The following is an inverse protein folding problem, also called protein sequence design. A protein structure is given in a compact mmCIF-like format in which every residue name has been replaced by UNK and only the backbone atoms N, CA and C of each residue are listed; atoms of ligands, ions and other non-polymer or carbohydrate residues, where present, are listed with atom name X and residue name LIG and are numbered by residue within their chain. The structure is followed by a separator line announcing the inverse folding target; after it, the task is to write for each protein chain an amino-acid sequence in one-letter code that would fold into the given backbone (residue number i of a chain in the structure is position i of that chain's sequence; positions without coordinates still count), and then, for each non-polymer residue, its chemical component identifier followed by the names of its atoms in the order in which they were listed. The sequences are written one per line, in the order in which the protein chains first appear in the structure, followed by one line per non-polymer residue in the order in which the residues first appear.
data_IF_024640830516
#
_entry.id   IF_024640830516
#
_cell.length_a   1.000
_cell.length_b   1.000
_cell.length_c   1.000
_cell.angle_alpha   90.00
_cell.angle_beta   90.00
_cell.angle_gamma   90.00
#
_symmetry.space_group_name_H-M   'P 1'
#
loop_
_entity.id
_entity.type
_entity.pdbx_description
1 polymer ?
#
# COMPACT_ATOMS: atom_id res chain seq x y z
N UNK A 1 34.64 -14.22 -19.36
CA UNK A 1 34.26 -14.08 -18.18
C UNK A 1 34.71 -13.83 -17.14
N UNK A 2 34.04 -12.59 -16.05
CA UNK A 2 34.93 -11.92 -14.58
C UNK A 2 34.19 -13.43 -13.86
N UNK A 3 34.57 -13.41 -12.52
CA UNK A 3 34.04 -14.00 -11.81
C UNK A 3 32.85 -13.98 -11.12
N UNK A 4 32.74 -12.42 -11.05
CA UNK A 4 30.95 -11.78 -11.11
C UNK A 4 29.93 -12.40 -11.64
N UNK A 5 30.38 -12.20 -13.06
CA UNK A 5 29.32 -12.73 -14.32
C UNK A 5 29.66 -14.46 -13.83
N UNK A 6 30.62 -14.69 -13.84
CA UNK A 6 30.38 -16.86 -13.55
C UNK A 6 29.62 -16.73 -12.17
N UNK A 7 29.38 -16.21 -11.55
CA UNK A 7 29.03 -16.54 -9.63
C UNK A 7 27.45 -16.17 -10.29
N UNK A 8 27.42 -14.95 -10.51
CA UNK A 8 25.91 -14.65 -11.56
C UNK A 8 24.60 -15.37 -11.93
N UNK A 9 26.11 -16.05 -13.22
CA UNK A 9 24.71 -17.24 -14.07
C UNK A 9 24.88 -18.19 -13.25
N UNK A 10 25.82 -18.77 -12.14
CA UNK A 10 25.53 -19.93 -11.35
C UNK A 10 24.04 -19.33 -10.82
N UNK A 11 24.54 -18.48 -9.93
CA UNK A 11 23.12 -18.16 -9.22
C UNK A 11 21.72 -17.93 -9.66
N UNK A 12 21.68 -17.65 -10.98
CA UNK A 12 20.39 -17.40 -12.03
C UNK A 12 20.05 -18.85 -12.34
N UNK A 13 21.00 -19.86 -12.94
CA UNK A 13 20.76 -21.27 -13.25
C UNK A 13 20.09 -22.01 -12.04
N UNK A 14 20.60 -22.37 -10.55
CA UNK A 14 20.39 -22.54 -9.60
C UNK A 14 19.18 -22.13 -9.30
N UNK A 15 18.48 -20.69 -9.16
CA UNK A 15 17.13 -20.30 -9.33
C UNK A 15 16.07 -20.97 -10.36
N UNK A 16 16.33 -21.17 -12.19
CA UNK A 16 15.65 -21.83 -12.44
C UNK A 16 15.36 -23.13 -12.26
N UNK A 17 16.21 -23.84 -11.82
CA UNK A 17 16.29 -25.27 -11.34
C UNK A 17 15.24 -25.24 -10.52
N UNK A 18 15.41 -24.45 -9.18
CA UNK A 18 14.35 -24.26 -8.51
C UNK A 18 13.11 -24.26 -8.36
N UNK A 19 12.90 -23.61 -9.31
CA UNK A 19 11.78 -23.08 -9.80
C UNK A 19 10.92 -24.14 -10.69
N UNK A 20 11.75 -24.98 -11.65
CA UNK A 20 11.60 -26.33 -12.48
C UNK A 20 10.64 -27.46 -11.02
N UNK A 21 12.01 -27.94 -10.65
CA UNK A 21 11.71 -29.15 -9.54
C UNK A 21 10.48 -28.51 -8.39
N UNK A 22 10.04 -27.11 -8.36
CA UNK A 22 9.07 -26.52 -7.45
C UNK A 22 7.54 -26.69 -8.11
N UNK A 23 7.71 -27.03 -9.87
CA UNK A 23 6.91 -26.87 -10.86
C UNK A 23 6.45 -25.26 -10.85
N UNK A 24 7.35 -24.56 -10.73
CA UNK A 24 6.90 -23.34 -11.07
C UNK A 24 7.99 -22.64 -12.15
N UNK A 25 6.48 -21.56 -13.19
CA UNK A 25 7.40 -21.60 -14.88
C UNK A 25 8.66 -20.15 -14.39
N UNK A 26 9.62 -20.48 -14.80
CA UNK A 26 10.91 -19.72 -14.68
C UNK A 26 11.13 -18.68 -16.28
N UNK A 27 10.41 -17.54 -16.05
CA UNK A 27 9.74 -16.51 -17.02
C UNK A 27 11.27 -15.93 -17.01
N UNK A 28 11.74 -15.04 -18.03
CA UNK A 28 13.02 -14.32 -18.25
C UNK A 28 12.54 -12.71 -17.71
N UNK A 29 13.79 -11.94 -17.36
CA UNK A 29 13.43 -10.51 -16.95
C UNK A 29 14.54 -10.16 -17.81
N UNK A 30 14.32 -8.80 -18.98
CA UNK A 30 15.45 -8.61 -19.54
C UNK A 30 15.68 -6.99 -18.47
N UNK A 31 17.03 -6.53 -18.42
CA UNK A 31 17.66 -5.26 -17.63
C UNK A 31 16.50 -4.00 -18.18
N UNK A 32 16.55 -2.94 -17.54
CA UNK A 32 15.99 -2.10 -18.12
C UNK A 32 17.14 -1.67 -19.04
N UNK A 33 15.83 -1.33 -20.34
CA UNK A 33 16.45 -0.53 -21.42
C UNK A 33 16.10 1.30 -21.64
N UNK A 34 16.93 1.88 -22.43
CA UNK A 34 16.68 3.08 -23.12
C UNK A 34 15.14 3.71 -23.22
N UNK A 35 14.18 4.16 -22.73
CA UNK A 35 13.03 4.85 -23.23
C UNK A 35 12.88 5.09 -24.27
N UNK A 36 14.13 5.87 -24.63
CA UNK A 36 14.10 6.71 -26.65
C UNK A 36 14.78 5.54 -27.59
N UNK A 37 15.44 4.58 -27.14
CA UNK A 37 15.39 3.16 -27.79
C UNK A 37 14.00 2.12 -28.04
N UNK A 38 14.00 2.03 -26.76
CA UNK A 38 12.83 1.34 -27.00
C UNK A 38 11.38 1.98 -25.87
N UNK A 39 10.56 3.17 -26.82
CA UNK A 39 9.85 3.16 -25.98
C UNK A 39 8.72 2.29 -25.74
N UNK A 40 7.22 2.26 -24.51
CA UNK A 40 6.44 2.07 -25.09
C UNK A 40 5.48 2.63 -26.15
N UNK A 41 4.53 2.23 -26.99
CA UNK A 41 4.07 2.38 -27.89
C UNK A 41 2.41 1.80 -27.06
N UNK A 42 1.42 2.62 -27.18
CA UNK A 42 0.32 2.15 -26.76
C UNK A 42 -1.04 2.56 -27.86
N UNK A 43 -1.25 1.30 -28.55
CA UNK A 43 -2.33 1.26 -29.96
C UNK A 43 -3.70 1.75 -29.14
N UNK A 44 -4.25 2.38 -29.78
CA UNK A 44 -5.72 2.75 -29.17
C UNK A 44 -6.61 1.58 -29.41
N UNK A 45 -7.58 1.44 -28.37
CA UNK A 45 -8.31 0.69 -29.19
C UNK A 45 -9.40 0.86 -30.41
N UNK A 46 -9.64 -0.13 -31.01
CA UNK A 46 -9.77 0.19 -32.68
C UNK A 46 -11.25 1.00 -32.97
N UNK A 47 -11.77 1.71 -31.79
CA UNK A 47 -12.70 2.67 -32.40
C UNK A 47 -12.05 4.34 -31.65
N UNK A 48 -11.11 4.45 -31.77
CA UNK A 48 -10.61 5.80 -31.20
C UNK A 48 -9.74 6.34 -32.80
N UNK A 49 -9.83 7.56 -32.82
CA UNK A 49 -10.06 8.23 -34.27
C UNK A 49 -7.87 8.54 -33.66
N UNK A 50 -7.34 8.17 -32.14
CA UNK A 50 -6.26 8.80 -31.93
C UNK A 50 -5.49 7.41 -32.72
N UNK A 51 -3.84 8.14 -33.28
CA UNK A 51 -2.84 7.32 -33.69
C UNK A 51 -2.17 6.60 -32.63
N UNK A 52 -1.13 5.95 -32.71
CA UNK A 52 -0.10 4.99 -32.22
C UNK A 52 0.32 6.12 -31.41
N UNK A 53 0.24 5.82 -29.99
CA UNK A 53 1.12 7.34 -29.16
C UNK A 53 1.96 6.95 -27.86
N UNK A 54 3.26 7.55 -27.33
CA UNK A 54 4.22 7.11 -26.76
C UNK A 54 3.40 7.73 -25.60
N UNK A 55 3.14 7.10 -24.35
CA UNK A 55 3.14 7.54 -23.35
C UNK A 55 4.18 8.52 -22.43
N UNK A 56 4.29 9.61 -21.80
CA UNK A 56 5.53 10.57 -21.64
C UNK A 56 5.20 10.41 -20.02
N UNK A 57 6.34 10.63 -19.44
CA UNK A 57 6.17 11.05 -17.69
C UNK A 57 5.73 12.51 -17.67
N UNK A 58 5.54 12.96 -16.31
CA UNK A 58 5.70 13.94 -16.00
C UNK A 58 6.59 15.26 -16.58
N UNK A 59 8.16 14.84 -16.77
CA UNK A 59 8.86 15.67 -17.36
C UNK A 59 9.02 15.41 -18.81
N UNK A 60 8.12 15.03 -19.30
CA UNK A 60 8.00 14.90 -21.30
C UNK A 60 9.01 13.31 -21.36
N UNK A 61 9.44 13.13 -20.45
CA UNK A 61 10.23 11.47 -21.03
C UNK A 61 9.51 10.58 -22.00
N UNK A 62 9.83 9.96 -22.67
CA UNK A 62 9.17 8.93 -23.31
C UNK A 62 8.56 7.20 -21.91
N UNK A 63 7.94 7.02 -21.77
CA UNK A 63 7.98 5.38 -20.79
C UNK A 63 8.48 4.31 -21.49
N UNK A 64 9.92 3.54 -20.65
CA UNK A 64 10.45 2.71 -21.08
C UNK A 64 9.63 1.07 -21.52
N UNK A 65 9.36 0.25 -22.79
CA UNK A 65 9.27 -0.76 -22.76
C UNK A 65 9.71 -1.74 -21.93
N UNK A 66 10.44 -2.02 -21.42
CA UNK A 66 11.41 -2.88 -21.15
C UNK A 66 12.16 -2.23 -19.53
N UNK A 67 11.38 -2.75 -18.64
CA UNK A 67 11.18 -1.95 -17.16
C UNK A 67 12.54 -2.61 -16.20
N UNK A 68 13.04 -3.91 -16.48
CA UNK A 68 13.68 -4.52 -15.68
C UNK A 68 13.08 -4.83 -14.41
N UNK A 69 11.41 -5.50 -14.89
CA UNK A 69 10.10 -6.06 -13.84
C UNK A 69 9.02 -6.68 -14.66
N UNK A 70 9.54 -6.11 -15.85
CA UNK A 70 8.32 -7.08 -16.60
C UNK A 70 8.90 -8.51 -17.17
N UNK A 71 8.00 -9.39 -17.70
CA UNK A 71 8.33 -10.83 -18.31
C UNK A 71 8.99 -9.91 -19.65
N UNK A 72 10.44 -10.28 -20.15
CA UNK A 72 11.08 -10.15 -21.19
C UNK A 72 12.58 -10.80 -21.13
N UNK A 73 13.20 -10.68 -22.43
CA UNK A 73 14.69 -11.64 -22.24
C UNK A 73 15.17 -10.45 -23.64
N UNK A 74 16.68 -10.76 -23.14
CA UNK A 74 17.69 -10.23 -24.65
C UNK A 74 17.86 -11.60 -24.91
N UNK A 75 18.04 -11.69 -26.64
CA UNK A 75 18.41 -12.56 -27.51
C UNK A 75 19.71 -12.81 -27.49
N UNK A 76 20.66 -13.46 -28.51
CA UNK A 76 21.95 -13.46 -28.86
C UNK A 76 22.79 -12.61 -28.99
N UNK A 77 22.00 -11.44 -29.87
CA UNK A 77 22.35 -10.53 -30.23
C UNK A 77 22.14 -8.85 -29.17
N UNK A 78 21.22 -9.35 -28.36
CA UNK A 78 20.75 -8.31 -26.90
C UNK A 78 19.89 -7.39 -27.47
N UNK A 79 18.74 -7.95 -28.33
CA UNK A 79 17.64 -7.17 -28.55
C UNK A 79 16.94 -7.62 -27.22
N UNK A 80 15.90 -6.74 -27.01
CA UNK A 80 14.77 -7.32 -25.86
C UNK A 80 13.67 -7.61 -26.76
N UNK A 81 13.05 -9.01 -26.07
CA UNK A 81 11.58 -9.14 -26.57
C UNK A 81 10.77 -9.45 -25.53
N UNK A 82 9.71 -9.04 -25.40
CA UNK A 82 8.35 -9.14 -24.48
C UNK A 82 7.62 -10.64 -24.36
N UNK A 83 7.75 -11.33 -22.95
CA UNK A 83 6.92 -12.83 -22.61
C UNK A 83 5.61 -12.15 -22.13
N UNK A 84 4.64 -12.14 -23.00
CA UNK A 84 3.09 -12.98 -23.03
C UNK A 84 3.17 -13.73 -21.47
N UNK A 85 3.51 -13.13 -20.70
CA UNK A 85 3.33 -14.14 -18.98
C UNK A 85 2.05 -14.66 -19.31
N UNK A 86 0.82 -14.11 -19.16
CA UNK A 86 -0.38 -15.01 -18.61
C UNK A 86 -0.55 -16.11 -19.22
N UNK A 87 0.16 -16.77 -20.50
CA UNK A 87 0.31 -17.77 -20.90
C UNK A 87 0.96 -19.31 -20.26
N UNK A 88 1.66 -18.41 -19.21
CA UNK A 88 2.18 -19.78 -18.65
C UNK A 88 1.34 -18.87 -16.89
N UNK A 89 0.49 -18.96 -16.99
CA UNK A 89 -0.51 -19.54 -15.51
C UNK A 89 -0.76 -20.42 -15.32
N UNK A 90 -1.27 -21.56 -16.74
CA UNK A 90 -1.97 -22.40 -16.87
C UNK A 90 -0.50 -23.86 -17.46
N UNK A 91 0.59 -23.31 -17.42
CA UNK A 91 1.69 -24.36 -18.28
C UNK A 91 2.97 -23.65 -18.36
N UNK A 92 3.98 -24.49 -17.93
CA UNK A 92 5.62 -24.66 -17.29
C UNK A 92 6.09 -24.11 -19.15
N UNK A 93 6.87 -23.25 -19.20
CA UNK A 93 7.60 -22.87 -20.04
C UNK A 93 8.22 -24.27 -21.15
N UNK A 94 8.36 -24.51 -22.54
CA UNK A 94 9.16 -25.67 -22.86
C UNK A 94 10.87 -25.18 -22.70
N UNK A 95 11.51 -26.09 -23.04
CA UNK A 95 12.68 -26.54 -23.14
C UNK A 95 13.54 -25.51 -24.09
N UNK A 96 12.82 -25.06 -25.12
CA UNK A 96 13.29 -24.20 -26.23
C UNK A 96 12.78 -22.76 -25.87
N UNK A 97 11.68 -22.60 -25.50
CA UNK A 97 11.78 -21.33 -24.70
C UNK A 97 12.98 -21.04 -23.76
N UNK A 98 13.05 -21.58 -22.70
CA UNK A 98 13.47 -21.17 -21.75
C UNK A 98 15.23 -21.94 -21.96
N UNK A 99 15.61 -22.14 -23.12
CA UNK A 99 17.03 -22.32 -23.78
C UNK A 99 16.88 -20.77 -24.67
N UNK A 100 15.79 -20.27 -25.18
CA UNK A 100 15.74 -19.31 -25.78
C UNK A 100 15.68 -17.70 -24.80
N UNK A 101 14.92 -17.81 -23.96
CA UNK A 101 15.01 -16.35 -23.06
C UNK A 101 16.10 -16.34 -22.03
N UNK A 102 17.23 -17.71 -21.68
CA UNK A 102 18.10 -17.28 -20.69
C UNK A 102 19.33 -17.75 -21.56
N UNK A 103 19.85 -17.42 -22.62
CA UNK A 103 20.69 -17.53 -23.84
C UNK A 103 21.58 -15.84 -23.22
N UNK A 104 21.17 -14.82 -23.28
CA UNK A 104 22.05 -13.97 -23.21
C UNK A 104 22.23 -14.02 -21.29
N UNK A 105 23.57 -13.51 -21.04
CA UNK A 105 23.72 -13.80 -19.56
C UNK A 105 23.02 -12.57 -18.81
N UNK A 106 22.75 -11.51 -19.50
CA UNK A 106 22.47 -10.70 -18.77
C UNK A 106 20.68 -10.80 -18.27
N UNK A 107 20.14 -11.84 -18.94
CA UNK A 107 18.85 -11.77 -18.83
C UNK A 107 18.27 -12.51 -17.29
N UNK A 108 17.75 -11.90 -16.66
CA UNK A 108 17.17 -12.38 -14.78
C UNK A 108 16.25 -13.16 -15.20
N UNK A 109 15.66 -13.72 -13.70
CA UNK A 109 14.69 -14.86 -13.61
C UNK A 109 13.79 -13.92 -12.59
N UNK A 110 12.26 -14.60 -12.55
CA UNK A 110 11.45 -14.41 -12.62
C UNK A 110 10.24 -15.14 -12.68
N UNK A 111 9.40 -15.12 -12.13
CA UNK A 111 8.31 -16.25 -11.87
C UNK A 111 6.59 -15.60 -11.05
N UNK A 112 5.79 -16.64 -11.46
CA UNK A 112 4.46 -16.44 -11.69
C UNK A 112 4.15 -16.67 -9.77
N UNK A 113 2.68 -15.54 -9.80
CA UNK A 113 2.17 -16.00 -8.46
C UNK A 113 0.68 -17.06 -8.87
N UNK A 114 0.41 -17.74 -7.86
CA UNK A 114 -1.05 -18.83 -7.73
C UNK A 114 -0.86 -20.17 -8.35
N UNK A 115 0.60 -20.12 -9.03
CA UNK A 115 1.41 -21.47 -9.15
C UNK A 115 1.04 -22.50 -7.82
N UNK A 116 0.12 -23.84 -7.96
CA UNK A 116 0.17 -24.46 -6.62
C UNK A 116 -0.48 -23.60 -5.41
N UNK A 117 -1.02 -22.96 -5.30
CA UNK A 117 -1.53 -21.83 -4.41
C UNK A 117 -0.60 -21.03 -3.53
N UNK A 118 0.86 -20.30 -4.58
CA UNK A 118 2.07 -19.70 -3.69
C UNK A 118 1.50 -18.30 -3.66
N UNK A 119 1.20 -17.28 -2.82
CA UNK A 119 1.48 -16.15 -2.60
C UNK A 119 3.17 -16.14 -2.64
N UNK A 120 3.52 -14.84 -3.10
CA UNK A 120 4.73 -13.88 -2.69
C UNK A 120 4.58 -12.77 -1.98
N UNK A 121 4.60 -13.04 -0.92
CA UNK A 121 4.45 -11.11 -0.14
C UNK A 121 5.61 -10.54 -0.54
N UNK A 122 5.20 -9.39 -1.02
CA UNK A 122 6.41 -8.57 -1.29
C UNK A 122 6.24 -7.05 -0.50
N UNK A 123 7.03 -6.83 0.45
CA UNK A 123 6.95 -5.58 1.26
C UNK A 123 7.85 -4.72 0.67
N UNK A 124 7.19 -2.98 0.68
CA UNK A 124 7.76 -2.16 0.05
C UNK A 124 8.40 -1.41 1.15
N UNK A 125 9.58 -1.54 1.26
CA UNK A 125 10.25 -0.65 2.49
C UNK A 125 10.03 0.92 2.47
N UNK A 126 9.33 1.45 1.43
CA UNK A 126 9.42 2.86 1.51
C UNK A 126 7.54 3.07 2.33
N UNK A 127 7.18 1.77 2.89
CA UNK A 127 5.74 1.72 3.37
C UNK A 127 5.81 1.87 5.04
N UNK A 128 7.16 1.61 5.26
CA UNK A 128 7.40 1.70 6.39
C UNK A 128 8.60 3.14 6.91
N UNK A 129 8.30 3.40 8.22
CA UNK A 129 9.04 4.33 9.16
C UNK A 129 10.44 3.36 9.15
N UNK A 130 11.77 4.74 9.32
CA UNK A 130 12.76 3.66 9.08
C UNK A 130 12.89 2.48 10.14
N UNK A 131 13.60 1.10 9.29
CA UNK A 131 13.66 0.16 10.23
C UNK A 131 12.34 -1.27 10.96
N UNK A 132 11.23 -0.20 10.84
CA UNK A 132 10.31 -0.88 10.56
C UNK A 132 10.19 -1.92 9.84
N UNK A 133 10.38 -2.05 8.40
CA UNK A 133 10.15 -3.34 7.59
C UNK A 133 10.91 -4.44 7.72
N UNK A 134 11.90 -4.50 8.88
CA UNK A 134 12.92 -5.29 8.87
C UNK A 134 12.37 -6.18 10.09
N UNK A 135 11.90 -6.02 10.77
CA UNK A 135 10.85 -6.00 12.29
C UNK A 135 9.92 -6.98 11.61
N UNK A 136 8.84 -6.12 10.99
CA UNK A 136 7.64 -6.76 10.49
C UNK A 136 7.97 -8.06 10.00
N UNK A 137 9.05 -7.70 9.03
CA UNK A 137 9.06 -9.43 8.52
C UNK A 137 9.99 -10.38 9.13
N UNK A 138 10.73 -10.00 10.09
CA UNK A 138 11.33 -10.96 11.30
C UNK A 138 10.09 -11.73 11.93
N UNK A 139 8.99 -10.86 12.56
CA UNK A 139 7.28 -11.30 12.60
C UNK A 139 6.93 -12.48 12.07
N UNK A 140 7.11 -11.89 10.84
CA UNK A 140 5.74 -12.40 9.54
C UNK A 140 6.56 -14.12 9.47
N UNK A 141 8.06 -14.26 9.44
CA UNK A 141 8.93 -15.46 9.24
C UNK A 141 8.76 -16.43 10.45
N UNK A 142 8.84 -15.50 11.59
CA UNK A 142 8.10 -16.23 13.16
C UNK A 142 7.46 -16.90 13.04
N UNK A 143 6.00 -16.24 12.39
CA UNK A 143 4.75 -16.67 12.30
C UNK A 143 4.92 -18.04 11.62
N UNK A 144 5.17 -17.59 10.19
CA UNK A 144 5.21 -19.44 9.53
C UNK A 144 5.98 -20.11 10.00
N UNK A 145 7.05 -20.04 10.62
CA UNK A 145 7.55 -20.83 11.24
C UNK A 145 7.43 -21.89 12.23
N UNK A 146 6.77 -20.66 13.41
CA UNK A 146 5.86 -21.43 14.68
C UNK A 146 4.91 -22.23 13.82
N UNK A 147 3.92 -21.92 12.94
CA UNK A 147 2.46 -22.58 12.36
C UNK A 147 3.36 -23.80 11.24
N UNK A 148 4.26 -23.69 10.74
CA UNK A 148 4.43 -24.93 9.52
C UNK A 148 5.92 -25.67 9.71
N UNK A 149 6.56 -25.62 10.95
CA UNK A 149 7.83 -25.97 11.38
C UNK A 149 9.25 -25.72 10.56
N UNK A 150 8.83 -24.63 9.51
CA UNK A 150 9.68 -24.39 8.32
C UNK A 150 9.83 -23.11 8.34
N UNK A 151 11.12 -22.66 7.23
CA UNK A 151 11.78 -21.70 7.03
C UNK A 151 11.06 -21.34 5.64
N UNK A 152 10.51 -19.78 5.54
CA UNK A 152 10.03 -19.75 4.52
C UNK A 152 10.76 -19.45 3.16
N UNK A 153 10.58 -19.02 2.02
CA UNK A 153 11.54 -18.48 1.08
C UNK A 153 11.68 -16.78 1.20
N UNK A 154 12.43 -16.79 1.38
CA UNK A 154 13.52 -14.98 1.78
C UNK A 154 14.19 -14.87 0.72
N UNK A 155 14.00 -13.69 0.15
CA UNK A 155 14.85 -12.62 -0.60
C UNK A 155 14.84 -11.14 -0.22
N UNK A 156 15.79 -10.13 -0.09
CA UNK A 156 15.62 -8.90 -0.11
C UNK A 156 15.62 -8.42 -1.66
N UNK A 157 14.44 -7.47 -2.16
CA UNK A 157 14.76 -6.83 -3.28
C UNK A 157 15.43 -5.76 -3.90
N UNK A 158 15.51 -5.04 -5.10
CA UNK A 158 16.26 -4.44 -5.39
C UNK A 158 16.22 -2.86 -4.76
N UNK A 159 15.34 -2.45 -4.50
CA UNK A 159 14.98 -1.34 -3.42
C UNK A 159 15.25 -1.46 -1.82
N UNK A 160 15.28 -2.65 -1.37
CA UNK A 160 15.42 -2.76 -0.08
C UNK A 160 14.37 -3.28 0.80
N UNK A 161 13.71 -3.68 0.08
CA UNK A 161 11.69 -4.31 0.45
C UNK A 161 12.51 -5.71 0.48
N UNK A 162 11.49 -6.64 1.22
CA UNK A 162 11.42 -7.87 1.01
C UNK A 162 10.45 -8.68 0.69
N UNK A 163 10.45 -9.97 0.02
CA UNK A 163 9.84 -11.09 -0.38
C UNK A 163 9.88 -11.98 0.22
N UNK A 164 8.76 -12.68 0.83
CA UNK A 164 8.47 -14.51 1.12
C UNK A 164 7.93 -14.78 0.54
N UNK A 165 7.92 -16.20 0.28
CA UNK A 165 7.00 -17.43 -0.70
C UNK A 165 6.87 -18.03 0.46
N UNK A 166 5.06 -18.46 0.83
CA UNK A 166 4.47 -19.36 1.17
C UNK A 166 3.66 -20.02 0.14
N UNK A 167 2.38 -21.40 0.49
CA UNK A 167 1.81 -21.82 0.04
C UNK A 167 0.29 -21.75 1.06
N UNK A 168 -0.65 -21.45 0.24
CA UNK A 168 -2.29 -21.21 1.01
C UNK A 168 -2.72 -22.19 1.01
N UNK A 169 -3.70 -22.31 1.51
CA UNK A 169 -4.67 -23.92 1.91
C UNK A 169 -5.87 -22.27 1.11
N UNK A 170 -6.09 -21.33 1.76
CA UNK A 170 -7.33 -20.43 1.19
C UNK A 170 -6.31 -19.49 0.54
N UNK A 171 -6.70 -19.04 -0.49
CA UNK A 171 -6.19 -18.14 -1.17
C UNK A 171 -6.60 -16.67 -1.01
N UNK A 172 -6.31 -15.76 -0.55
CA UNK A 172 -6.45 -14.57 -0.29
C UNK A 172 -8.03 -13.77 -1.56
N UNK A 173 -8.24 -12.89 -0.74
CA UNK A 173 -9.32 -12.13 -1.66
C UNK A 173 -8.60 -10.48 -1.60
N UNK A 174 -7.53 -10.32 -1.39
CA UNK A 174 -6.53 -8.85 -1.45
C UNK A 174 -5.20 -9.47 -2.18
N UNK A 175 -4.65 -8.25 -2.50
CA UNK A 175 -3.54 -8.04 -2.50
C UNK A 175 -3.09 -7.00 -1.99
N UNK A 176 -2.99 -6.04 -1.84
CA UNK A 176 -2.36 -4.90 -0.86
C UNK A 176 -3.14 -5.55 0.48
N UNK A 177 -1.73 -5.69 1.42
CA UNK A 177 -1.99 -6.01 2.85
C UNK A 177 -1.44 -5.00 3.82
N UNK A 178 -1.62 -5.27 5.03
CA UNK A 178 -1.01 -4.74 6.12
C UNK A 178 -1.21 -5.93 6.94
N UNK A 179 0.15 -5.57 8.10
CA UNK A 179 0.41 -6.68 9.24
C UNK A 179 -0.29 -6.23 10.72
N UNK A 180 -1.26 -5.19 10.68
CA UNK A 180 -2.09 -5.22 11.68
C UNK A 180 -3.72 -4.59 11.49
N UNK A 181 -4.16 -5.17 12.39
CA UNK A 181 -5.83 -4.50 12.09
C UNK A 181 -5.96 -3.12 12.03
N UNK A 182 -6.92 -2.75 10.75
CA UNK A 182 -6.69 -1.46 10.26
C UNK A 182 -5.45 -0.98 10.27
N UNK A 183 -4.46 -1.58 9.76
CA UNK A 183 -3.29 -0.55 10.04
C UNK A 183 -3.22 -0.53 7.86
N UNK A 184 -2.19 0.55 7.75
CA UNK A 184 -1.41 1.16 6.60
C UNK A 184 -1.18 0.08 5.72
N UNK A 185 -1.22 0.05 4.74
CA UNK A 185 -0.54 -0.88 3.27
C UNK A 185 0.76 -0.76 3.33
N UNK A 186 1.55 -1.98 3.27
CA UNK A 186 2.74 -1.96 3.37
C UNK A 186 3.37 -3.06 2.77
N UNK A 187 2.68 -3.84 1.72
CA UNK A 187 2.88 -4.93 0.70
C UNK A 187 1.88 -5.48 -0.04
N UNK A 188 2.41 -6.34 -1.13
CA UNK A 188 1.27 -7.00 -2.20
C UNK A 188 1.72 -8.33 -1.54
N UNK A 189 0.19 -8.98 -1.91
CA UNK A 189 0.26 -10.78 -2.16
C UNK A 189 0.11 -10.98 -3.30
N UNK A 190 1.13 -10.98 -4.16
CA UNK A 190 1.07 -11.61 -5.27
C UNK A 190 0.67 -13.00 -5.77
N UNK A 191 -0.49 -13.02 -5.97
CA UNK A 191 -1.22 -14.13 -6.48
C UNK A 191 -1.20 -14.47 -7.91
N UNK A 192 -2.50 -15.61 -8.39
CA UNK A 192 -2.66 -15.64 -9.66
C UNK A 192 -2.47 -14.50 -10.91
N UNK A 193 -1.69 -14.64 -11.92
CA UNK A 193 -1.37 -13.75 -12.49
C UNK A 193 -0.65 -12.60 -12.48
N UNK A 194 0.03 -12.16 -11.38
CA UNK A 194 0.99 -11.31 -11.20
C UNK A 194 2.45 -12.19 -11.03
N UNK A 195 3.59 -11.27 -11.54
CA UNK A 195 4.63 -11.48 -11.87
C UNK A 195 5.72 -10.97 -10.88
N UNK A 196 6.96 -11.59 -10.61
CA UNK A 196 7.80 -11.55 -9.75
C UNK A 196 8.85 -12.03 -10.16
N UNK A 197 9.81 -10.86 -9.57
CA UNK A 197 11.54 -11.24 -10.47
C UNK A 197 12.12 -11.43 -8.99
N UNK A 198 13.09 -12.50 -9.08
CA UNK A 198 14.03 -13.70 -7.90
C UNK A 198 15.21 -13.02 -8.30
N UNK A 199 15.84 -13.22 -7.31
CA UNK A 199 17.02 -13.11 -7.21
C UNK A 199 18.34 -13.97 -8.06
N UNK A 200 18.63 -13.79 -8.62
CA UNK A 200 19.66 -12.71 -8.56
C UNK A 200 19.57 -11.54 -9.60
N UNK A 201 18.72 -11.59 -9.93
CA UNK A 201 18.43 -10.81 -11.17
C UNK A 201 18.35 -9.33 -11.07
N UNK A 202 19.03 -7.98 -11.95
CA UNK A 202 19.39 -7.01 -11.95
C UNK A 202 17.93 -6.33 -11.38
N UNK A 203 17.64 -5.11 -10.90
CA UNK A 203 16.18 -4.63 -10.63
C UNK A 203 16.86 -2.77 -11.37
N UNK A 204 16.06 -2.41 -11.50
CA UNK A 204 16.30 -0.69 -12.24
C UNK A 204 16.71 0.13 -11.53
N UNK A 205 16.66 0.09 -10.56
CA UNK A 205 18.14 0.71 -9.49
C UNK A 205 19.83 0.43 -9.73
N UNK A 206 19.64 -0.60 -10.36
CA UNK A 206 20.67 -1.33 -10.77
C UNK A 206 21.36 -2.05 -9.60
N UNK A 207 21.06 -2.37 -8.84
CA UNK A 207 21.03 -3.23 -7.50
C UNK A 207 20.06 -4.45 -7.86
N UNK A 208 20.99 -5.97 -7.43
CA UNK A 208 20.30 -7.41 -7.76
C UNK A 208 19.47 -7.21 -6.62
N UNK A 209 18.40 -8.74 -6.76
CA UNK A 209 17.69 -9.06 -5.86
C UNK A 209 18.90 -10.18 -5.31
N UNK A 210 18.35 -10.27 -3.94
CA UNK A 210 19.57 -10.93 -3.30
C UNK A 210 18.87 -12.47 -2.29
N UNK A 211 18.88 -13.53 -2.52
CA UNK A 211 18.59 -15.10 -2.15
C UNK A 211 18.69 -14.37 -0.37
N UNK A 212 17.85 -14.95 0.38
CA UNK A 212 18.52 -15.10 1.44
C UNK A 212 18.41 -16.43 2.23
N UNK A 213 17.17 -16.79 1.77
CA UNK A 213 16.92 -18.19 2.10
C UNK A 213 16.26 -18.73 0.69
N UNK A 214 16.32 -19.97 0.40
CA UNK A 214 15.47 -20.92 -0.84
C UNK A 214 15.16 -21.93 0.10
N UNK A 215 13.97 -21.78 0.22
CA UNK A 215 13.42 -23.04 1.27
C UNK A 215 13.39 -24.07 -0.46
N UNK A 216 13.42 -25.42 0.56
CA UNK A 216 13.30 -26.54 -0.82
C UNK A 216 11.67 -26.73 -0.85
N UNK A 217 10.92 -26.68 -0.40
CA UNK A 217 9.91 -26.71 -0.17
C UNK A 217 9.26 -25.57 0.16
N UNK A 218 7.97 -24.85 0.00
CA UNK A 218 7.35 -23.92 0.72
C UNK A 218 6.07 -24.08 1.61
N UNK A 219 6.57 -23.55 2.92
CA UNK A 219 5.57 -23.86 3.60
C UNK A 219 3.80 -23.50 3.22
N UNK A 220 3.55 -24.43 4.06
CA UNK A 220 1.94 -24.20 3.87
C UNK A 220 1.21 -23.41 4.68
N UNK A 221 0.71 -22.72 4.81
CA UNK A 221 -0.57 -21.50 5.87
C UNK A 221 -1.90 -22.31 5.78
N UNK A 222 -2.57 -21.70 6.78
CA UNK A 222 -4.08 -21.97 6.47
C UNK A 222 -4.27 -20.78 5.75
N UNK A 223 -4.27 -19.95 6.06
CA UNK A 223 -4.06 -18.33 5.42
C UNK A 223 -3.43 -17.02 5.61
N UNK A 224 -3.66 -16.01 5.11
CA UNK A 224 -2.55 -15.27 4.90
C UNK A 224 -2.83 -14.58 6.75
N UNK A 225 -4.29 -14.53 7.14
CA UNK A 225 -4.53 -13.89 7.82
C UNK A 225 -3.80 -14.55 9.54
N UNK A 226 -3.09 -15.96 9.35
CA UNK A 226 -3.05 -17.04 10.49
C UNK A 226 -1.41 -16.62 10.73
N UNK A 227 -0.76 -15.90 9.80
CA UNK A 227 0.52 -15.47 9.85
C UNK A 227 0.21 -13.84 10.19
N UNK A 228 -0.59 -13.37 10.40
CA UNK A 228 -0.55 -11.54 10.79
C UNK A 228 -1.23 -11.00 9.02
N UNK A 229 -0.74 -11.62 8.40
CA UNK A 229 -1.07 -10.59 7.45
C UNK A 229 -2.34 -10.28 6.92
N UNK A 230 -2.99 -9.27 6.94
CA UNK A 230 -4.19 -9.01 6.88
C UNK A 230 -4.53 -8.32 5.54
N UNK A 231 -5.85 -8.19 5.14
CA UNK A 231 -5.97 -7.17 4.08
C UNK A 231 -5.88 -5.77 4.49
N UNK A 232 -5.11 -4.96 3.63
CA UNK A 232 -5.05 -3.61 3.98
C UNK A 232 -6.36 -3.00 3.54
N UNK A 233 -6.85 -2.22 4.34
CA UNK A 233 -7.80 -1.70 4.12
C UNK A 233 -7.48 -0.75 3.46
N UNK A 234 -7.39 -1.09 1.92
CA UNK A 234 -7.40 -0.32 1.04
C UNK A 234 -8.93 0.48 1.06
N UNK A 235 -8.68 1.60 1.55
CA UNK A 235 -9.88 1.99 2.50
C UNK A 235 -11.00 1.79 2.30
N UNK A 236 -11.35 1.21 3.57
CA UNK A 236 -12.81 0.02 3.82
C UNK A 236 -12.51 -1.41 3.21
N UNK A 237 -12.93 -1.97 4.57
CA UNK A 237 -14.14 -2.98 5.21
C UNK A 237 -13.74 -3.13 6.02
N UNK A 238 -14.72 -2.42 6.95
CA UNK A 238 -15.64 -3.25 7.89
C UNK A 238 -16.41 -4.47 7.44
N UNK A 239 -16.54 -5.68 8.20
CA UNK A 239 -17.24 -7.00 7.70
C UNK A 239 -18.37 -6.70 7.62
N UNK A 240 -18.60 -7.56 6.24
CA UNK A 240 -20.01 -8.29 5.92
C UNK A 240 -20.25 -9.29 6.63
N UNK A 241 -20.70 -9.23 8.42
CA UNK A 241 -21.63 -10.25 8.25
C UNK A 241 -23.11 -10.44 7.79
N UNK A 242 -23.34 -11.74 7.15
CA UNK A 242 -24.44 -12.10 6.94
C UNK A 242 -25.16 -12.28 8.33
N UNK A 243 -26.14 -11.66 8.35
CA UNK A 243 -27.21 -11.27 9.69
C UNK A 243 -28.94 -11.53 9.07
N UNK A 244 -29.26 -12.64 9.07
CA UNK A 244 -30.68 -12.50 9.35
C UNK A 244 -31.50 -11.76 10.22
N UNK A 245 -32.42 -11.12 9.66
CA UNK A 245 -33.03 -10.28 10.22
C UNK A 245 -33.52 -10.43 12.19
N UNK A 246 -33.15 -9.43 12.55
CA UNK A 246 -33.46 -9.04 14.35
C UNK A 246 -33.17 -8.23 14.54
N UNK A 247 -33.61 -7.29 15.67
CA UNK A 247 -33.94 -6.09 15.80
C UNK A 247 -33.14 -4.79 16.08
N UNK A 248 -33.82 -3.06 15.94
CA UNK A 248 -33.31 -1.99 15.94
C UNK A 248 -32.48 -2.13 17.27
N UNK A 249 -32.17 -2.69 18.32
CA UNK A 249 -31.87 -2.10 19.84
C UNK A 249 -30.41 -2.37 19.82
N UNK A 250 -29.43 -2.71 18.74
CA UNK A 250 -27.79 -3.29 19.02
C UNK A 250 -27.21 -2.41 18.23
N UNK A 251 -27.81 -1.38 17.44
CA UNK A 251 -26.78 -0.35 16.77
C UNK A 251 -26.25 0.87 18.17
N UNK A 252 -27.27 0.77 18.60
CA UNK A 252 -26.77 1.67 20.00
C UNK A 252 -26.10 1.18 21.17
N UNK A 253 -25.70 0.13 20.80
CA UNK A 253 -25.01 -0.39 22.34
C UNK A 253 -23.26 -0.46 22.03
N UNK A 254 -22.97 -0.76 20.53
CA UNK A 254 -21.84 -0.86 20.06
C UNK A 254 -20.56 0.95 19.85
N UNK A 255 -21.43 1.90 19.53
CA UNK A 255 -21.25 2.99 20.05
C UNK A 255 -20.57 3.70 21.01
N UNK A 256 -20.18 2.49 22.28
CA UNK A 256 -19.59 3.00 23.69
C UNK A 256 -18.08 1.85 23.17
N UNK A 257 -17.28 2.68 23.67
CA UNK A 257 -16.05 3.55 23.80
C UNK A 257 -14.80 3.54 24.10
N UNK A 258 -14.42 4.14 22.57
CA UNK A 258 -12.76 4.90 23.20
C UNK A 258 -13.13 6.04 23.77
N UNK A 259 -13.13 7.03 24.83
CA UNK A 259 -13.37 8.30 25.42
C UNK A 259 -12.54 8.71 24.42
N UNK A 260 -12.72 10.33 23.65
CA UNK A 260 -12.14 11.35 23.41
C UNK A 260 -11.93 11.12 21.69
N UNK A 261 -12.68 10.65 20.90
CA UNK A 261 -12.23 10.46 19.20
C UNK A 261 -13.68 10.99 18.51
N UNK A 262 -13.44 12.03 18.07
CA UNK A 262 -15.03 12.20 17.20
C UNK A 262 -14.90 11.78 16.17
N UNK A 263 -15.91 11.20 15.31
CA UNK A 263 -16.33 11.08 14.15
C UNK A 263 -15.98 12.23 13.30
N UNK A 264 -15.21 11.69 12.75
CA UNK A 264 -15.07 12.32 11.19
C UNK A 264 -16.13 13.25 10.67
N UNK A 265 -17.34 11.78 10.23
CA UNK A 265 -18.52 12.21 9.55
C UNK A 265 -19.56 13.05 10.23
N UNK A 266 -19.10 13.52 11.56
CA UNK A 266 -20.21 14.24 12.31
C UNK A 266 -19.64 15.72 12.27
N UNK A 267 -17.84 15.72 11.89
CA UNK A 267 -17.45 16.93 11.58
C UNK A 267 -17.77 17.81 10.63
N UNK A 268 -18.03 17.09 9.07
CA UNK A 268 -18.37 17.95 8.10
C UNK A 268 -19.91 18.67 7.81
N UNK A 269 -20.33 19.47 7.16
CA UNK A 269 -21.50 19.90 7.32
C UNK A 269 -22.51 19.42 6.92
N UNK A 270 -23.44 19.12 7.07
CA UNK A 270 -24.78 18.98 7.01
C UNK A 270 -25.03 18.70 5.64
N UNK A 271 -24.60 19.16 4.22
CA UNK A 271 -24.72 18.89 2.99
C UNK A 271 -23.99 17.86 2.81
N UNK A 272 -22.72 17.71 3.18
CA UNK A 272 -21.33 16.49 2.95
C UNK A 272 -21.59 15.22 3.40
N UNK A 273 -22.39 15.85 4.57
CA UNK A 273 -23.26 14.31 5.72
C UNK A 273 -24.40 13.51 4.47
N UNK A 274 -25.11 14.38 3.84
CA UNK A 274 -25.92 13.71 3.10
C UNK A 274 -25.69 13.13 1.77
N UNK A 275 -24.12 13.92 1.19
CA UNK A 275 -23.58 13.05 0.27
C UNK A 275 -22.77 11.40 0.89
N UNK A 276 -22.31 11.39 1.82
CA UNK A 276 -22.16 10.31 2.68
C UNK A 276 -23.08 9.16 2.74
N UNK A 277 -24.21 9.69 2.77
CA UNK A 277 -25.68 8.73 2.70
C UNK A 277 -26.59 8.82 1.23
N UNK A 278 -25.30 9.20 0.45
CA UNK A 278 -26.31 8.81 -0.95
C UNK A 278 -26.96 9.89 -1.75
N UNK A 279 -27.05 10.81 -1.10
CA UNK A 279 -28.02 12.22 -1.73
C UNK A 279 -26.83 12.84 -2.33
N UNK A 280 -27.47 13.47 -4.00
CA UNK A 280 -26.79 13.89 -4.53
C UNK A 280 -27.09 15.41 -5.05
N UNK A 281 -26.89 16.42 -3.86
CA UNK A 281 -27.67 17.42 -3.48
C UNK A 281 -27.46 18.24 -4.75
N UNK A 282 -26.38 18.10 -5.96
CA UNK A 282 -26.13 19.25 -6.89
C UNK A 282 -26.83 18.49 -8.36
N UNK A 283 -27.62 17.20 -8.25
CA UNK A 283 -27.71 16.25 -9.44
C UNK A 283 -26.15 16.49 -10.30
N UNK A 284 -25.03 16.41 -10.05
CA UNK A 284 -23.89 15.75 -10.45
C UNK A 284 -23.25 15.06 -9.45
N UNK A 285 -23.30 13.62 -9.51
CA UNK A 285 -22.62 12.52 -8.60
C UNK A 285 -21.28 13.33 -8.36
N UNK A 286 -20.73 13.62 -9.41
CA UNK A 286 -18.94 13.38 -9.43
C UNK A 286 -19.12 14.92 -8.86
N UNK A 287 -19.44 15.87 -8.73
CA UNK A 287 -19.33 17.26 -8.13
C UNK A 287 -19.54 17.24 -6.87
N UNK A 288 -20.96 16.32 -6.63
CA UNK A 288 -21.37 16.39 -5.03
C UNK A 288 -20.24 15.11 -4.48
N UNK A 289 -20.03 14.27 -5.04
CA UNK A 289 -18.70 13.51 -4.75
C UNK A 289 -17.39 14.59 -4.04
N UNK A 290 -16.71 15.42 -4.74
CA UNK A 290 -15.90 16.39 -4.63
C UNK A 290 -16.23 16.84 -3.45
N UNK A 291 -17.34 17.71 -3.19
CA UNK A 291 -17.70 18.12 -2.52
C UNK A 291 -17.15 17.89 -1.04
N UNK A 292 -17.23 16.73 -0.78
CA UNK A 292 -17.53 15.43 0.33
C UNK A 292 -16.02 15.39 0.56
N UNK A 293 -15.66 15.39 -0.63
CA UNK A 293 -14.35 14.52 -0.17
C UNK A 293 -13.42 15.86 0.17
N UNK A 294 -13.21 17.27 -0.43
CA UNK A 294 -12.88 18.19 0.43
C UNK A 294 -12.93 18.79 1.70
N UNK A 295 -14.00 18.60 2.15
CA UNK A 295 -14.71 18.85 3.29
C UNK A 295 -14.13 17.63 4.50
N UNK A 296 -14.29 16.24 3.87
CA UNK A 296 -13.60 14.98 4.40
C UNK A 296 -12.01 15.33 4.95
N UNK A 297 -11.01 15.47 3.99
CA UNK A 297 -9.82 15.76 3.86
C UNK A 297 -9.91 17.02 4.88
N UNK A 298 -10.22 18.18 4.92
CA UNK A 298 -10.19 19.14 5.33
C UNK A 298 -10.47 19.20 7.19
N UNK A 299 -11.35 18.44 7.15
CA UNK A 299 -11.38 18.36 8.52
C UNK A 299 -10.36 17.33 9.42
N UNK A 300 -10.01 16.08 8.11
CA UNK A 300 -9.03 15.41 8.72
C UNK A 300 -7.61 15.91 8.72
N UNK A 301 -7.29 16.52 8.04
CA UNK A 301 -6.04 17.32 8.05
C UNK A 301 -5.59 18.65 9.30
N UNK A 302 -7.05 19.45 9.62
CA UNK A 302 -7.38 20.33 10.10
C UNK A 302 -6.94 19.82 12.07
N UNK A 303 -7.45 18.79 12.16
CA UNK A 303 -7.70 17.84 13.34
C UNK A 303 -6.55 17.53 13.60
N UNK A 304 -5.86 16.71 12.62
CA UNK A 304 -4.63 16.28 12.80
C UNK A 304 -3.77 17.54 13.16
N UNK A 305 -3.45 18.80 12.56
CA UNK A 305 -2.39 19.51 12.76
C UNK A 305 -3.06 20.42 14.57
N UNK A 306 -4.36 20.05 14.88
CA UNK A 306 -4.73 20.70 16.36
C UNK A 306 -4.48 19.07 17.01
N UNK A 307 -4.03 18.05 16.96
CA UNK A 307 -3.48 17.27 18.11
C UNK A 307 -5.27 16.10 18.32
N UNK A 308 -5.91 16.62 17.00
CA UNK A 308 -7.43 15.99 17.69
C UNK A 308 -7.67 14.65 17.09
N UNK A 309 -7.55 13.72 18.15
CA UNK A 309 -7.76 12.68 17.49
C UNK A 309 -9.51 12.53 16.55
N UNK A 310 -9.96 11.92 15.66
CA UNK A 310 -10.89 11.50 15.09
C UNK A 310 -10.58 9.91 14.51
N UNK A 311 -12.23 10.04 14.16
CA UNK A 311 -12.45 8.50 13.83
C UNK A 311 -12.94 8.56 11.80
N UNK A 312 -12.55 7.40 11.59
CA UNK A 312 -12.83 6.77 9.99
C UNK A 312 -11.93 8.09 9.23
N UNK A 313 -11.65 7.20 8.05
CA UNK A 313 -10.45 7.70 7.46
C UNK A 313 -10.95 8.78 6.34
N UNK A 314 -10.83 9.85 5.71
CA UNK A 314 -11.40 10.70 4.82
C UNK A 314 -11.88 9.88 3.27
N UNK A 315 -10.84 9.15 3.19
CA UNK A 315 -10.99 8.59 1.89
C UNK A 315 -11.59 6.91 1.95
N UNK A 316 -11.89 6.36 3.10
CA UNK A 316 -13.40 5.06 3.43
C UNK A 316 -14.12 5.65 2.97
N UNK A 317 -14.19 7.05 4.09
CA UNK A 317 -15.88 8.06 3.79
C UNK A 317 -16.10 8.47 1.84
N UNK A 318 -15.11 8.76 1.45
CA UNK A 318 -15.43 8.90 0.29
C UNK A 318 -15.86 8.04 -0.61
N UNK A 319 -14.83 6.91 -0.37
CA UNK A 319 -15.38 5.63 -1.29
C UNK A 319 -16.50 5.64 -1.42
N UNK A 320 -17.23 5.00 0.13
CA UNK A 320 -18.15 4.78 0.58
C UNK A 320 -19.39 5.72 0.34
N UNK A 321 -18.88 7.15 0.10
CA UNK A 321 -19.83 7.76 -0.39
C UNK A 321 -20.10 7.66 -1.86
N UNK A 322 -19.29 7.97 -2.23
CA UNK A 322 -19.20 7.35 -4.34
C UNK A 322 -19.64 5.94 -4.54
N UNK A 323 -19.64 4.65 -3.81
CA UNK A 323 -20.61 3.73 -3.73
C UNK A 323 -22.17 4.13 -3.79
N UNK A 324 -22.51 4.68 -2.51
CA UNK A 324 -23.40 5.31 -2.33
C UNK A 324 -24.61 6.29 -3.42
N UNK A 325 -23.28 7.12 -4.05
CA UNK A 325 -23.88 8.17 -5.05
C UNK A 325 -23.99 6.37 -6.45
N UNK A 326 -23.86 5.24 -6.75
CA UNK A 326 -23.77 4.55 -7.54
C UNK A 326 -22.28 4.96 -8.63
N UNK A 327 -20.91 5.49 -7.82
CA UNK A 327 -20.37 5.54 -8.78
C UNK A 327 -19.36 4.16 -8.93
N UNK A 328 -18.52 3.70 -10.11
CA UNK A 328 -17.64 2.74 -10.24
C UNK A 328 -16.45 3.02 -9.86
N UNK A 329 -15.70 2.24 -8.94
CA UNK A 329 -14.50 2.48 -8.04
C UNK A 329 -12.87 3.15 -8.68
N UNK A 330 -13.38 3.39 -9.95
CA UNK A 330 -12.19 3.35 -10.96
C UNK A 330 -12.69 4.96 -11.16
N UNK A 331 -13.67 5.69 -11.27
CA UNK A 331 -13.98 7.18 -11.34
C UNK A 331 -14.25 7.60 -9.80
N UNK A 332 -14.45 6.72 -9.32
CA UNK A 332 -14.25 7.31 -7.49
C UNK A 332 -12.59 7.57 -7.63
N UNK A 333 -12.13 7.02 -7.46
CA UNK A 333 -10.95 7.21 -7.54
C UNK A 333 -10.14 8.01 -8.62
N UNK A 334 -10.29 8.23 -9.58
CA UNK A 334 -10.34 9.29 -10.34
C UNK A 334 -11.00 10.94 -10.29
N UNK A 335 -12.31 11.11 -9.29
CA UNK A 335 -12.84 12.05 -8.83
C UNK A 335 -11.86 12.72 -7.38
N UNK A 336 -11.26 11.20 -6.64
CA UNK A 336 -10.39 11.66 -5.30
C UNK A 336 -9.46 12.65 -6.07
N UNK A 337 -8.64 11.81 -6.93
CA UNK A 337 -7.19 12.08 -7.50
C UNK A 337 -7.83 13.78 -7.83
N UNK A 338 -8.76 14.05 -8.68
CA UNK A 338 -8.92 15.05 -9.46
C UNK A 338 -9.29 16.53 -8.73
N UNK A 339 -9.60 16.45 -7.30
CA UNK A 339 -9.82 17.27 -6.17
C UNK A 339 -8.24 17.84 -6.36
N UNK A 340 -7.02 17.92 -6.33
CA UNK A 340 -6.26 17.93 -6.40
C UNK A 340 -5.42 18.03 -4.72
N UNK A 341 -4.37 18.79 -4.21
CA UNK A 341 -3.76 18.41 -3.05
C UNK A 341 -4.67 18.78 -2.50
N UNK A 342 -4.53 17.05 -1.61
CA UNK A 342 -5.49 16.85 -0.76
C UNK A 342 -4.91 17.07 0.61
N UNK A 343 -3.60 16.98 1.11
CA UNK A 343 -3.03 17.55 2.00
C UNK A 343 -3.34 19.39 2.69
N UNK A 344 -3.28 20.31 1.49
CA UNK A 344 -3.73 21.45 1.70
C UNK A 344 -5.26 21.19 1.90
N UNK A 345 -6.02 20.44 1.46
CA UNK A 345 -7.26 20.65 1.95
C UNK A 345 -7.75 21.23 3.71
N UNK A 346 -8.47 22.40 3.64
CA UNK A 346 -9.21 23.20 4.32
C UNK A 346 -10.96 22.84 4.88
N UNK A 347 -11.14 22.89 5.75
CA UNK A 347 -12.52 22.26 6.39
C UNK A 347 -13.35 23.59 5.70
N UNK A 348 -14.87 23.60 5.32
CA UNK A 348 -15.89 24.42 5.08
C UNK A 348 -15.84 25.34 5.96
N UNK A 349 -15.54 25.59 7.83
CA UNK A 349 -15.94 26.01 8.39
C UNK A 349 -14.36 27.09 9.06
N UNK A 350 -13.58 26.41 8.44
CA UNK A 350 -12.75 27.29 8.29
C UNK A 350 -12.74 28.44 7.40
N UNK A 351 -12.64 28.30 6.43
CA UNK A 351 -13.22 29.23 4.78
C UNK A 351 -14.39 30.20 5.81
N UNK A 352 -15.50 29.77 6.74
CA UNK A 352 -16.35 30.81 7.14
C UNK A 352 -15.89 32.00 8.13
N UNK A 353 -15.17 31.21 8.85
CA UNK A 353 -14.57 31.95 10.24
C UNK A 353 -13.36 31.48 11.09
N UNK A 354 -12.34 31.27 10.04
CA UNK A 354 -11.26 30.51 10.62
C UNK A 354 -11.39 29.47 11.96
N UNK A 355 -10.13 29.17 12.36
CA UNK A 355 -9.63 28.64 13.45
C UNK A 355 -11.11 28.26 14.96
N UNK A 356 -11.80 29.82 14.99
CA UNK A 356 -12.63 29.85 16.08
C UNK A 356 -13.92 29.17 15.71
N UNK A 357 -14.55 29.03 14.25
CA UNK A 357 -15.49 28.33 13.52
C UNK A 357 -15.36 26.90 13.67
N UNK A 358 -13.85 26.50 13.42
CA UNK A 358 -14.04 25.01 13.60
C UNK A 358 -13.90 24.75 15.06
N UNK A 359 -13.11 25.56 16.14
CA UNK A 359 -13.60 25.24 17.32
C UNK A 359 -14.65 25.38 17.89
N UNK A 360 -15.57 26.07 17.21
CA UNK A 360 -16.84 25.74 17.89
C UNK A 360 -17.76 24.65 17.30
N UNK A 361 -17.13 23.93 16.60
CA UNK A 361 -18.08 22.64 16.03
C UNK A 361 -17.38 21.76 16.83
N UNK A 362 -16.22 21.67 16.97
CA UNK A 362 -15.34 21.01 18.04
C UNK A 362 -16.48 20.85 19.73
N UNK A 363 -16.58 21.97 20.10
CA UNK A 363 -17.21 22.39 21.21
C UNK A 363 -18.38 21.65 21.46
N UNK A 364 -19.05 21.71 20.50
CA UNK A 364 -20.50 21.53 20.08
C UNK A 364 -20.88 19.90 20.33
N UNK A 365 -19.59 18.96 19.43
CA UNK A 365 -19.51 17.50 19.08
C UNK A 365 -18.62 17.02 20.77
N UNK A 366 -17.75 17.36 21.17
CA UNK A 366 -16.81 17.17 21.85
C UNK A 366 -16.44 18.02 23.13
N UNK A 367 -17.14 18.40 23.90
CA UNK A 367 -16.71 19.39 25.03
C UNK A 367 -15.23 19.02 25.76
N UNK A 368 -15.10 17.71 25.85
CA UNK A 368 -13.83 17.77 26.45
C UNK A 368 -12.36 17.63 26.05
N UNK A 369 -12.76 17.50 24.69
CA UNK A 369 -11.54 17.43 23.30
C UNK A 369 -11.66 18.87 23.40
N UNK A 370 -12.45 19.94 23.51
CA UNK A 370 -12.14 21.04 22.56
C UNK A 370 -11.64 21.76 24.43
N UNK A 371 -11.96 21.39 25.91
CA UNK A 371 -10.92 22.01 26.87
C UNK A 371 -9.69 21.70 26.74
N UNK A 372 -9.16 20.72 26.23
CA UNK A 372 -7.89 20.07 26.33
C UNK A 372 -6.85 20.83 25.20
N UNK A 373 -7.93 20.85 23.85
CA UNK A 373 -6.93 20.86 23.04
C UNK A 373 -6.87 22.26 22.39
N UNK A 374 -7.84 23.26 22.64
CA UNK A 374 -8.25 24.36 21.79
C UNK A 374 -7.43 25.19 22.69
N UNK A 375 -6.95 26.32 21.67
CA UNK A 375 -5.60 27.37 22.10
C UNK A 375 -6.55 28.28 23.79
N UNK A 376 -6.17 28.57 24.34
CA UNK A 376 -6.91 29.91 25.28
C UNK A 376 -7.55 31.04 25.17
N UNK A 377 -6.66 31.22 23.88
CA UNK A 377 -7.15 32.77 22.98
C UNK A 377 -8.73 32.57 22.12
N UNK A 378 -8.22 30.96 21.78
CA UNK A 378 -9.49 30.98 21.08
C UNK A 378 -10.49 30.63 22.05
N UNK A 379 -10.30 29.90 23.18
CA UNK A 379 -11.50 29.52 23.99
C UNK A 379 -12.27 30.54 24.48
N UNK A 380 -11.32 32.23 25.00
CA UNK A 380 -11.84 33.21 25.82
C UNK A 380 -12.57 33.55 24.12
N UNK A 381 -12.59 33.56 23.20
CA UNK A 381 -12.80 34.27 21.92
C UNK A 381 -14.43 33.68 21.81
N UNK A 382 -14.44 32.57 21.67
CA UNK A 382 -15.83 31.50 21.85
C UNK A 382 -16.59 31.70 22.85
N UNK A 383 -16.04 31.92 24.27
CA UNK A 383 -17.18 32.19 25.29
C UNK A 383 -17.37 33.53 25.75
N UNK A 384 -16.55 33.97 25.30
CA UNK A 384 -16.98 35.80 24.86
C UNK A 384 -17.99 35.69 23.82
N UNK A 385 -18.16 35.11 22.37
CA UNK A 385 -19.11 34.99 21.31
C UNK A 385 -20.47 34.33 22.14
N UNK A 386 -20.25 33.36 22.95
CA UNK A 386 -21.62 32.69 23.65
C UNK A 386 -21.63 33.77 24.55
N UNK A 387 -21.24 34.48 25.29
CA UNK A 387 -21.89 35.42 25.96
C UNK A 387 -22.28 36.81 25.59
N UNK A 388 -21.64 36.98 24.42
CA UNK A 388 -22.01 38.21 23.48
C UNK A 388 -23.62 38.03 22.88
N UNK A 389 -23.73 36.18 22.32
CA UNK A 389 -25.11 35.92 21.99
C UNK A 389 -26.39 35.77 22.92
N UNK A 390 -26.28 35.95 24.28
CA UNK A 390 -26.90 36.44 25.19
C UNK A 390 -26.76 38.10 25.38
N UNK A 391 -25.74 39.31 24.62
CA UNK A 391 -25.92 40.47 24.72
C UNK A 391 -25.07 41.10 23.75
N UNK A 392 -26.04 41.02 22.93
CA UNK A 392 -25.48 42.31 21.89
C UNK A 392 -26.21 43.11 21.71
N UNK A 393 -24.94 44.21 21.15
CA UNK A 393 -23.45 44.49 21.39
C UNK A 393 -22.87 45.95 21.51
N UNK A 394 -21.78 45.82 21.53
CA UNK A 394 -20.71 47.02 21.29
C UNK A 394 -19.49 46.75 20.77
N UNK A 395 -18.90 47.16 20.15
CA UNK A 395 -17.66 47.42 18.86
C UNK A 395 -16.33 47.37 20.07
N UNK A 396 -15.08 46.98 19.64
CA UNK A 396 -13.75 47.92 19.38
C UNK A 396 -12.91 46.74 19.00
N UNK A 397 -11.99 47.08 17.88
CA UNK A 397 -10.22 46.97 17.32
C UNK A 397 -10.08 45.89 18.24
N UNK A 398 -8.48 45.50 17.13
CA UNK A 398 -7.43 45.40 17.31
C UNK A 398 -6.19 44.87 17.74
N UNK A 399 -5.71 44.23 16.56
CA UNK A 399 -3.91 44.17 16.19
C UNK A 399 -2.75 42.83 16.93
N UNK A 400 -2.36 42.27 16.58
CA UNK A 400 -0.89 41.93 15.83
C UNK A 400 0.23 40.96 16.53
N UNK A 401 1.01 40.10 15.90
CA UNK A 401 2.02 39.67 16.01
C UNK A 401 2.78 38.06 17.05
N UNK A 402 3.81 37.63 16.73
CA UNK A 402 4.58 37.38 15.60
C UNK A 402 5.37 35.94 16.30
N UNK A 403 5.63 34.86 15.49
CA UNK A 403 7.42 34.05 15.73
C UNK A 403 7.35 33.06 16.35
N UNK A 404 8.15 32.30 15.23
CA UNK A 404 9.31 31.36 16.50
C UNK A 404 8.91 29.77 16.14
N UNK A 405 9.97 29.17 15.27
CA UNK A 405 11.08 28.21 15.12
C UNK A 405 11.68 27.40 15.91
N UNK A 406 12.38 26.21 15.86
CA UNK A 406 13.21 25.22 15.48
C UNK A 406 13.19 24.12 15.43
N UNK A 407 13.66 23.28 14.37
CA UNK A 407 13.78 21.95 14.36
C UNK A 407 15.20 21.41 15.46
N UNK A 408 15.47 20.34 15.16
CA UNK A 408 17.05 19.43 15.46
C UNK A 408 16.46 17.72 14.88
N UNK A 409 17.56 17.40 13.87
CA UNK A 409 18.20 16.29 13.62
C UNK A 409 18.27 14.91 14.48
N UNK A 410 18.68 14.00 14.41
CA UNK A 410 18.82 12.73 12.57
C UNK A 410 18.96 11.45 13.16
N UNK A 411 19.04 10.65 12.29
CA UNK A 411 18.70 9.52 12.84
C UNK A 411 20.16 8.42 11.55
N UNK A 412 20.99 7.16 11.77
CA UNK A 412 21.80 6.86 11.36
C UNK A 412 22.41 5.59 11.63
N UNK A 413 21.04 3.96 11.23
CA UNK A 413 22.02 3.08 11.67
C UNK A 413 21.59 1.71 11.01
N UNK A 414 21.58 0.65 10.25
CA UNK A 414 20.83 -0.61 9.59
C UNK A 414 21.74 -1.40 8.41
N UNK A 415 22.62 -2.16 9.62
CA UNK A 415 23.81 -3.11 9.03
C UNK A 415 23.41 -4.50 9.87
N UNK A 416 22.48 -4.19 11.12
CA UNK A 416 23.14 -5.52 12.32
C UNK A 416 21.54 -6.55 11.99
N UNK A 417 20.40 -5.87 11.03
CA UNK A 417 19.58 -7.27 11.52
C UNK A 417 19.77 -8.22 10.68
N UNK A 418 20.39 -8.66 9.15
CA UNK A 418 20.54 -9.64 8.43
C UNK A 418 21.29 -10.85 8.60
N UNK A 419 22.25 -10.30 9.84
CA UNK A 419 23.26 -11.47 10.48
C UNK A 419 22.29 -11.92 11.60
N UNK A 420 21.16 -11.67 12.50
CA UNK A 420 20.53 -11.74 12.68
C UNK A 420 19.26 -12.85 12.59
N UNK A 421 19.08 -12.54 11.51
CA UNK A 421 17.66 -13.17 10.74
C UNK A 421 18.50 -14.30 9.90
N UNK A 422 20.03 -14.33 9.70
CA UNK A 422 20.82 -15.66 9.50
C UNK A 422 21.25 -16.59 10.90
N UNK A 423 21.56 -16.03 11.97
CA UNK A 423 22.09 -16.91 12.72
C UNK A 423 20.40 -17.50 13.60
N UNK A 424 19.21 -16.76 13.51
CA UNK A 424 17.83 -17.79 13.91
C UNK A 424 17.73 -18.77 12.60
N UNK A 425 17.91 -18.60 11.64
CA UNK A 425 18.12 -19.78 10.47
C UNK A 425 19.28 -20.76 11.14
N UNK A 426 20.47 -20.02 11.02
CA UNK A 426 21.27 -21.41 11.85
C UNK A 426 21.07 -22.28 13.18
N UNK A 427 20.36 -21.57 14.27
CA UNK A 427 20.50 -22.18 15.10
C UNK A 427 19.44 -23.12 15.28
N UNK A 428 18.45 -23.41 14.55
CA UNK A 428 17.21 -24.19 14.17
C UNK A 428 17.76 -25.44 13.48
N UNK A 429 18.76 -24.98 12.20
CA UNK A 429 18.85 -26.29 11.34
C UNK A 429 19.99 -27.20 12.29
N UNK A 430 20.43 -26.41 13.63
CA UNK A 430 21.05 -27.37 14.64
C UNK A 430 20.60 -28.05 15.56
N UNK A 431 19.62 -27.75 15.84
CA UNK A 431 18.27 -28.09 17.12
C UNK A 431 17.40 -29.25 15.94
N UNK A 432 17.42 -28.71 14.81
CA UNK A 432 16.20 -29.92 13.96
C UNK A 432 17.58 -31.28 13.84
N UNK A 433 18.49 -31.40 13.11
CA UNK A 433 19.66 -32.14 13.19
C UNK A 433 20.49 -32.69 14.23
N UNK A 434 19.80 -32.56 15.28
CA UNK A 434 20.06 -32.90 16.95
C UNK A 434 18.81 -33.85 16.99
N UNK A 435 17.69 -33.42 16.55
CA UNK A 435 16.55 -34.24 17.08
C UNK A 435 16.14 -35.43 16.35
N UNK A 436 17.15 -35.52 14.71
CA UNK A 436 16.92 -36.70 13.67
C UNK A 436 18.37 -37.61 14.42
N UNK A 437 19.07 -37.14 15.22
CA UNK A 437 20.21 -38.05 15.39
C UNK A 437 20.31 -39.02 16.77
N UNK A 438 18.87 -38.96 17.50
CA UNK A 438 18.19 -39.56 18.62
C UNK A 438 17.22 -40.19 18.31
#
# INVERSE_FOLDING_TARGET
MSSLQSEYLSQRQSAIDWLIKNNFPPLPVAPAQSAREYPKVVTPASNSANGLHCPLTKDLQPIPLYTGKNPSYLDADGHPHLVVHSDYQKRMPTPHELESWFEHPDTGVGTLGGWNNVIWLDFDQKRFDSNCCDDAVLTIVTAIRDSTGSEPFLERTHSGGWRIGVTVKQKPNFTNFTIAPGGQHVGEALGAGRFTVLAPTIGPSGNSYESVHRALVLPQVENLESIGILRACGRSQTSQTTVAKTPLAVEAALRSSCAGSIDLADLICPKSRSILHGADPYSDRSHSLSVAVNELFGWHNWASSNSLSVRGLPTDLAYQAGERLGIDSDRIGRIITSVGDLQSKQPAAFYLGGDVSCWKKIYRLDRNSFERFCPSSIQAAIFSDFNLSHKMPSNQNQEHLDSGQPAHSNGRRSLKLVDRIKSIILTYDNEARATEAL
#
